data_IF_563963423759
#
_entry.id   IF_563963423759
#
_cell.length_a   1.000
_cell.length_b   1.000
_cell.length_c   1.000
_cell.angle_alpha   90.00
_cell.angle_beta   90.00
_cell.angle_gamma   90.00
#
_symmetry.space_group_name_H-M   'P 1'
#
loop_
_entity.id
_entity.type
_entity.pdbx_description
1 polymer ?
#
# COMPACT_ATOMS: atom_id res chain seq x y z
N UNK A 1 11.48 -23.39 10.07
CA UNK A 1 11.78 -22.27 9.40
C UNK A 1 12.15 -20.85 9.57
N UNK A 2 12.62 -20.76 7.97
CA UNK A 2 13.36 -19.10 7.76
C UNK A 2 12.16 -17.81 8.11
N UNK A 3 12.85 -16.98 8.83
CA UNK A 3 11.92 -16.03 9.32
C UNK A 3 11.04 -15.29 8.05
N UNK A 4 12.03 -15.53 6.60
CA UNK A 4 10.96 -15.09 5.81
C UNK A 4 10.17 -16.08 5.25
N UNK A 5 10.02 -16.96 5.50
CA UNK A 5 8.98 -18.16 4.83
C UNK A 5 8.29 -18.24 6.07
N UNK A 6 8.31 -17.72 7.32
CA UNK A 6 7.29 -17.33 8.67
C UNK A 6 6.36 -16.21 8.16
N UNK A 7 6.79 -14.95 7.49
CA UNK A 7 6.04 -13.87 7.10
C UNK A 7 5.80 -14.20 6.23
N UNK A 8 5.95 -15.15 5.11
CA UNK A 8 5.32 -15.12 3.84
C UNK A 8 3.91 -16.28 4.03
N UNK A 9 4.38 -17.23 5.42
CA UNK A 9 2.71 -18.12 5.33
C UNK A 9 2.01 -16.73 5.93
N UNK A 10 2.71 -16.22 7.18
CA UNK A 10 1.35 -15.59 7.74
C UNK A 10 0.67 -14.44 6.46
N UNK A 11 1.43 -13.48 5.62
CA UNK A 11 0.73 -13.32 4.71
C UNK A 11 -0.27 -13.77 3.88
N UNK A 12 0.18 -15.08 3.70
CA UNK A 12 -0.96 -15.90 2.83
C UNK A 12 -1.93 -16.19 3.62
N UNK A 13 -2.25 -16.37 5.04
CA UNK A 13 -3.06 -16.88 6.02
C UNK A 13 -4.12 -15.54 6.22
N UNK A 14 -3.66 -14.23 6.23
CA UNK A 14 -3.90 -13.13 6.47
C UNK A 14 -5.01 -12.70 5.34
N UNK A 15 -4.09 -12.94 3.90
CA UNK A 15 -5.22 -12.95 2.54
C UNK A 15 -6.42 -14.10 2.84
N UNK A 16 -6.29 -15.16 3.32
CA UNK A 16 -7.46 -15.94 3.17
C UNK A 16 -8.38 -15.50 4.29
N UNK A 17 -7.90 -14.73 5.69
CA UNK A 17 -8.60 -14.61 6.73
C UNK A 17 -9.73 -13.65 6.84
N UNK A 18 -8.41 -12.66 6.51
CA UNK A 18 -9.16 -11.01 6.04
C UNK A 18 -9.42 -10.71 4.31
N UNK A 19 -10.41 -11.42 4.02
CA UNK A 19 -10.84 -11.57 2.78
C UNK A 19 -12.19 -10.43 2.42
N UNK A 20 -12.42 -9.64 1.82
CA UNK A 20 -13.01 -7.81 1.92
C UNK A 20 -13.09 -7.68 3.05
N UNK A 21 -12.69 -7.24 4.21
CA UNK A 21 -12.21 -6.50 5.17
C UNK A 21 -11.18 -5.19 5.10
N UNK A 22 -10.67 -5.17 4.48
CA UNK A 22 -9.71 -4.17 3.61
C UNK A 22 -7.79 -4.54 4.22
N UNK A 23 -7.90 -5.46 4.68
CA UNK A 23 -6.31 -5.86 4.83
C UNK A 23 -5.77 -5.70 3.87
N UNK A 24 -5.96 -6.33 2.51
CA UNK A 24 -4.90 -6.81 1.36
C UNK A 24 -3.82 -5.63 0.81
N UNK A 25 -4.60 -4.39 0.56
CA UNK A 25 -3.92 -3.11 0.43
C UNK A 25 -3.36 -3.09 1.15
N UNK A 26 -2.58 -2.72 2.67
CA UNK A 26 -1.98 -2.02 3.65
C UNK A 26 -1.02 -3.19 4.10
N UNK A 27 -1.66 -4.74 3.95
CA UNK A 27 -0.41 -5.72 3.69
C UNK A 27 0.58 -5.82 2.72
N UNK A 28 -0.03 -5.20 1.05
CA UNK A 28 0.57 -5.52 0.19
C UNK A 28 1.82 -4.12 0.13
N UNK A 29 1.25 -2.95 0.65
CA UNK A 29 2.05 -1.40 0.66
C UNK A 29 3.17 -1.79 1.71
N UNK A 30 2.80 -1.93 3.32
CA UNK A 30 3.94 -2.01 4.04
C UNK A 30 4.85 -3.36 3.96
N UNK A 31 4.89 -3.79 3.33
CA UNK A 31 5.54 -5.12 2.98
C UNK A 31 6.19 -4.83 1.62
N UNK A 32 6.12 -3.60 0.99
CA UNK A 32 6.77 -3.52 -0.54
C UNK A 32 6.18 -4.62 -1.77
N UNK A 33 5.12 -5.04 -1.41
CA UNK A 33 5.22 -6.12 -2.89
C UNK A 33 4.03 -5.54 -3.20
N UNK A 34 3.40 -4.59 -3.23
CA UNK A 34 2.26 -3.94 -3.60
C UNK A 34 1.99 -4.21 -5.48
N UNK A 35 3.54 -3.11 -5.71
CA UNK A 35 4.16 -2.78 -7.41
C UNK A 35 3.87 -4.23 -7.97
N UNK A 36 5.08 -5.40 -7.04
CA UNK A 36 4.97 -6.79 -7.89
C UNK A 36 4.49 -7.42 -8.09
N UNK A 37 3.29 -7.25 -7.35
CA UNK A 37 1.93 -8.24 -6.73
C UNK A 37 1.07 -7.77 -8.07
N UNK A 38 0.34 -6.25 -7.85
CA UNK A 38 -0.45 -5.74 -8.84
C UNK A 38 0.01 -5.10 -10.00
N UNK A 39 0.90 -4.97 -10.21
CA UNK A 39 1.06 -4.43 -11.66
C UNK A 39 1.17 -2.64 -12.14
N UNK A 40 0.95 -1.99 -10.60
CA UNK A 40 0.75 -0.70 -10.35
C UNK A 40 2.01 0.11 -11.00
N UNK A 41 1.96 1.06 -11.50
CA UNK A 41 3.59 2.30 -10.88
C UNK A 41 3.85 2.65 -9.67
N UNK A 42 4.93 2.76 -9.40
CA UNK A 42 5.43 2.93 -7.70
C UNK A 42 4.40 3.80 -6.91
N UNK A 43 4.58 4.97 -7.63
CA UNK A 43 3.40 6.56 -6.88
C UNK A 43 2.33 6.15 -6.20
N UNK A 44 1.51 5.15 -7.55
CA UNK A 44 -0.12 4.35 -7.11
C UNK A 44 -0.04 3.87 -5.75
N UNK A 45 1.45 3.21 -4.69
CA UNK A 45 0.94 2.99 -3.58
C UNK A 45 0.56 4.07 -2.51
N UNK A 46 0.63 5.57 -2.85
CA UNK A 46 0.33 6.38 -2.04
C UNK A 46 -0.87 6.84 -2.47
N UNK A 47 -1.89 7.49 -2.06
CA UNK A 47 -3.08 8.43 -2.52
C UNK A 47 -2.24 10.00 -2.90
N UNK A 48 -3.01 10.39 -3.87
CA UNK A 48 -3.49 11.70 -4.28
C UNK A 48 -3.37 12.55 -2.72
N UNK A 49 -2.95 13.85 -2.58
CA UNK A 49 -3.32 14.70 -1.81
C UNK A 49 -4.67 15.33 -2.61
N UNK A 50 -5.88 15.41 -1.77
CA UNK A 50 -7.11 16.16 -2.09
C UNK A 50 -6.51 17.57 -2.61
N UNK A 51 -7.01 18.11 -3.85
CA UNK A 51 -6.48 19.42 -4.24
C UNK A 51 -7.04 20.54 -3.38
N UNK A 52 -8.43 20.52 -2.93
CA UNK A 52 -8.68 21.55 -1.60
C UNK A 52 -7.66 21.28 -0.21
N UNK A 53 -7.22 20.25 -0.11
CA UNK A 53 -5.85 21.12 0.95
C UNK A 53 -4.18 21.26 0.29
N UNK A 54 -4.20 21.16 -0.86
CA UNK A 54 -3.42 21.97 -1.55
C UNK A 54 -3.79 23.67 -2.16
N UNK A 55 -5.22 23.33 -2.11
CA UNK A 55 -5.43 24.83 -2.03
C UNK A 55 -5.21 26.21 -0.98
N UNK A 56 -5.39 25.41 0.03
CA UNK A 56 -5.26 25.75 1.02
C UNK A 56 -4.20 25.84 1.95
N UNK A 57 -3.59 24.95 2.03
CA UNK A 57 -1.87 24.80 2.32
C UNK A 57 -0.42 25.12 1.43
N UNK A 58 -0.45 26.38 1.51
CA UNK A 58 0.60 27.07 0.24
C UNK A 58 1.75 26.09 0.74
N UNK A 59 2.43 25.62 1.48
CA UNK A 59 3.24 25.15 1.44
C UNK A 59 3.14 23.29 1.29
N UNK A 60 1.86 22.65 1.23
CA UNK A 60 2.14 21.68 0.98
C UNK A 60 2.42 21.24 -0.23
N UNK A 61 2.92 20.42 -0.35
CA UNK A 61 3.30 19.57 -1.52
C UNK A 61 3.11 18.35 -2.13
N UNK A 62 2.56 17.93 -2.96
CA UNK A 62 1.67 16.73 -3.63
C UNK A 62 2.73 15.99 -3.47
N UNK A 63 2.51 14.41 -3.01
CA UNK A 63 2.74 13.35 -3.43
C UNK A 63 3.51 13.06 -4.78
N UNK A 64 4.35 12.68 -5.21
CA UNK A 64 5.19 12.25 -6.30
C UNK A 64 4.62 11.70 -7.07
N UNK A 65 4.34 11.91 -8.47
CA UNK A 65 3.83 11.26 -9.47
C UNK A 65 1.96 11.65 -9.69
N UNK A 66 2.03 12.37 -8.65
CA UNK A 66 0.38 12.70 -8.68
C UNK A 66 0.56 14.53 -9.13
#
# INVERSE_FOLDING_TARGET
MGQSAAIDAILHERRLELVYEGDRWPDLVRTDRAVATLGIPAFRTLFPIPQNELDVAPGLVQNPGY
#
